data_IF_436601988662
#
_entry.id   IF_436601988662
#
_cell.length_a   1.000
_cell.length_b   1.000
_cell.length_c   1.000
_cell.angle_alpha   90.00
_cell.angle_beta   90.00
_cell.angle_gamma   90.00
#
_symmetry.space_group_name_H-M   'P 1'
#
loop_
_entity.id
_entity.type
_entity.pdbx_description
1 polymer ?
#
# COMPACT_ATOMS: atom_id res chain seq x y z
N UNK A 1 -5.85 7.87 2.32
CA UNK A 1 -6.92 6.99 1.79
C UNK A 1 -7.48 6.58 3.35
N UNK A 2 -6.29 5.90 4.01
CA UNK A 2 -6.52 4.88 5.11
C UNK A 2 -6.77 5.87 6.51
N UNK A 3 -5.98 6.57 6.77
CA UNK A 3 -6.03 8.00 7.60
C UNK A 3 -6.64 8.82 7.45
N UNK A 4 -7.68 9.26 6.12
CA UNK A 4 -8.20 9.89 5.89
C UNK A 4 -9.75 9.49 5.92
N UNK A 5 -10.06 8.42 5.99
CA UNK A 5 -11.55 8.10 6.11
C UNK A 5 -11.51 6.63 7.19
N UNK A 6 -10.45 6.11 7.46
CA UNK A 6 -10.70 5.59 8.88
C UNK A 6 -11.31 5.94 9.67
N UNK A 7 -12.36 5.47 10.09
CA UNK A 7 -12.49 5.70 11.91
C UNK A 7 -11.40 6.05 12.25
N UNK A 8 -11.42 7.55 13.48
CA UNK A 8 -10.05 7.43 14.35
C UNK A 8 -10.09 6.22 15.37
N UNK A 9 -9.77 5.44 14.68
CA UNK A 9 -9.32 3.87 15.43
C UNK A 9 -8.59 2.89 14.51
N UNK A 10 -8.06 3.51 13.23
CA UNK A 10 -6.74 3.06 12.85
C UNK A 10 -5.03 3.00 13.80
N UNK A 11 -4.99 2.42 14.59
CA UNK A 11 -3.51 2.20 15.48
C UNK A 11 -2.41 1.73 14.55
N UNK A 12 -2.15 0.49 13.80
CA UNK A 12 -1.46 0.63 13.46
C UNK A 12 -1.49 0.00 11.59
N UNK A 13 -0.80 -0.33 11.27
CA UNK A 13 -0.34 -0.55 10.00
C UNK A 13 1.36 -1.64 9.58
N UNK A 14 1.09 -2.47 9.16
CA UNK A 14 2.13 -3.66 8.96
C UNK A 14 2.37 -4.03 7.65
N UNK A 15 3.56 -3.69 7.03
CA UNK A 15 3.85 -4.37 5.49
C UNK A 15 5.02 -4.87 5.78
N UNK A 16 4.57 -5.89 4.96
CA UNK A 16 5.77 -7.26 4.37
C UNK A 16 5.97 -6.63 3.18
N UNK A 17 7.37 -6.62 2.70
CA UNK A 17 7.91 -6.02 1.08
C UNK A 17 9.18 -6.74 0.98
N UNK A 18 9.15 -6.99 0.02
CA UNK A 18 10.89 -7.51 -0.89
C UNK A 18 11.68 -6.06 -1.06
N UNK A 19 12.52 -6.63 -1.09
CA UNK A 19 13.94 -5.32 -0.82
C UNK A 19 14.16 -5.63 -2.39
N UNK A 20 14.39 -4.04 -2.60
CA UNK A 20 14.34 -3.85 -4.07
C UNK A 20 16.21 -4.00 -4.16
N UNK A 21 16.87 -4.33 -5.12
CA UNK A 21 17.67 -4.48 -4.69
C UNK A 21 19.08 -3.53 -5.35
N UNK A 22 18.60 -3.22 -6.21
CA UNK A 22 19.25 -1.58 -6.24
C UNK A 22 19.04 -0.26 -5.68
N UNK A 23 18.12 -0.25 -4.72
CA UNK A 23 18.01 0.86 -3.95
C UNK A 23 17.42 0.63 -2.82
N UNK A 24 17.93 -0.56 -1.74
CA UNK A 24 17.62 -0.70 -0.53
C UNK A 24 17.47 0.36 0.31
N UNK A 25 18.27 0.97 0.61
CA UNK A 25 18.88 2.35 1.44
C UNK A 25 17.63 3.24 0.90
N UNK A 26 17.65 3.83 -0.31
CA UNK A 26 16.46 4.75 -0.32
C UNK A 26 15.25 4.02 -0.37
N UNK A 27 14.72 2.96 -0.54
CA UNK A 27 13.65 2.39 -0.18
C UNK A 27 13.33 2.36 1.44
N UNK A 28 14.39 1.92 2.04
CA UNK A 28 14.16 1.92 3.73
C UNK A 28 14.10 3.99 4.35
N UNK A 29 14.61 4.53 3.80
CA UNK A 29 14.39 5.84 4.02
C UNK A 29 13.23 6.12 4.05
N UNK A 30 12.70 6.27 2.62
CA UNK A 30 11.30 6.41 1.96
C UNK A 30 10.35 5.52 3.60
N UNK A 31 10.54 4.40 3.68
CA UNK A 31 9.51 3.66 5.17
C UNK A 31 10.07 4.40 5.96
N UNK A 32 11.09 5.33 6.71
CA UNK A 32 11.09 5.78 7.63
C UNK A 32 10.38 7.19 7.71
N UNK A 33 10.59 8.04 6.69
CA UNK A 33 10.05 9.42 6.42
C UNK A 33 8.32 8.88 6.93
N UNK A 34 7.99 7.91 5.97
CA UNK A 34 6.25 7.24 6.35
C UNK A 34 5.93 7.07 8.32
N UNK A 35 7.05 6.28 8.38
CA UNK A 35 6.96 5.81 9.58
C UNK A 35 6.91 6.84 10.65
N UNK A 36 8.29 8.35 10.17
CA UNK A 36 7.47 9.40 11.04
C UNK A 36 6.37 10.14 10.94
N UNK A 37 6.20 10.28 9.70
CA UNK A 37 4.30 11.34 9.22
C UNK A 37 3.56 10.34 9.97
N UNK A 38 3.39 9.25 10.08
CA UNK A 38 2.25 8.32 10.79
C UNK A 38 2.44 8.63 12.51
N UNK A 39 3.36 8.48 12.71
CA UNK A 39 3.69 8.61 13.80
C UNK A 39 3.40 9.68 15.11
N UNK A 40 3.15 11.25 14.25
CA UNK A 40 3.28 12.60 14.31
C UNK A 40 1.47 12.56 14.85
N UNK A 41 0.95 10.95 14.10
CA UNK A 41 -0.58 11.30 14.41
C UNK A 41 -1.33 9.52 15.23
N UNK A 42 -0.36 9.36 15.81
CA UNK A 42 -0.46 8.20 16.95
C UNK A 42 -0.35 6.99 16.13
N UNK A 43 -0.30 6.54 14.82
CA UNK A 43 -0.51 5.20 13.94
C UNK A 43 0.92 4.94 14.19
N UNK A 44 1.02 3.61 14.88
CA UNK A 44 2.50 2.88 14.30
C UNK A 44 2.36 2.22 12.97
N UNK A 45 3.84 2.50 12.55
CA UNK A 45 4.27 1.28 11.42
C UNK A 45 5.31 0.91 11.50
N UNK A 46 5.12 -0.21 11.08
CA UNK A 46 5.68 -1.44 11.17
C UNK A 46 6.06 -1.84 9.94
N UNK A 47 7.18 -1.94 9.20
CA UNK A 47 7.67 -2.20 8.17
C UNK A 47 9.01 -3.71 7.90
N UNK A 48 8.76 -4.63 7.51
CA UNK A 48 10.08 -6.19 7.48
C UNK A 48 10.22 -6.12 6.35
N UNK A 49 10.90 -6.95 5.71
CA UNK A 49 11.47 -7.47 4.23
C UNK A 49 11.81 -9.01 4.56
N UNK A 50 11.20 -9.65 3.26
CA UNK A 50 10.76 -10.94 3.28
C UNK A 50 11.29 -11.52 1.83
N UNK A 51 12.38 -12.32 0.86
CA UNK A 51 12.25 -12.64 0.22
C UNK A 51 11.71 -13.33 -0.61
N UNK A 52 10.66 -14.39 0.05
CA UNK A 52 9.85 -15.27 0.31
C UNK A 52 8.47 -15.35 -0.13
N UNK A 53 7.78 -13.91 -0.11
CA UNK A 53 6.73 -12.94 -0.38
C UNK A 53 6.53 -13.13 -1.92
N UNK A 54 5.53 -14.25 -2.03
CA UNK A 54 4.60 -13.97 -3.41
C UNK A 54 3.25 -13.17 -3.60
N UNK A 55 2.90 -12.88 -2.93
CA UNK A 55 1.28 -13.07 -2.58
C UNK A 55 0.95 -11.37 -2.56
N UNK A 56 -0.05 -10.74 -2.94
CA UNK A 56 -0.22 -9.32 -2.74
C UNK A 56 -1.86 -9.56 -2.08
N UNK A 57 -1.73 -9.08 -0.57
CA UNK A 57 -2.75 -9.62 0.15
C UNK A 57 -3.08 -8.48 1.13
N UNK A 58 -3.96 -7.50 1.50
CA UNK A 58 -4.00 -6.73 2.57
C UNK A 58 -5.37 -7.16 3.76
N UNK A 59 -5.00 -7.67 4.63
CA UNK A 59 -5.48 -8.19 5.98
C UNK A 59 -6.15 -6.79 6.71
N UNK A 60 -7.52 -6.72 7.11
CA UNK A 60 -8.10 -6.10 7.86
C UNK A 60 -8.38 -6.43 9.17
N UNK A 61 -7.90 -5.46 10.50
CA UNK A 61 -9.10 -6.20 11.52
C UNK A 61 -10.75 -6.79 11.80
N UNK A 62 -11.23 -5.82 11.14
CA UNK A 62 -12.64 -6.55 11.35
C UNK A 62 -13.03 -7.99 10.36
N UNK A 63 -11.68 -8.41 9.43
CA UNK A 63 -11.86 -9.75 8.89
C UNK A 63 -11.92 -9.83 7.32
N UNK A 64 -11.65 -8.38 6.94
CA UNK A 64 -11.57 -8.40 5.14
C UNK A 64 -10.24 -8.94 4.93
N UNK A 65 -10.20 -9.69 3.69
CA UNK A 65 -9.09 -9.47 2.86
C UNK A 65 -9.26 -10.06 1.67
N UNK A 66 -8.44 -8.73 1.09
CA UNK A 66 -8.46 -8.54 -0.34
C UNK A 66 -7.06 -8.70 -0.70
N UNK A 67 -7.06 -9.53 -2.40
CA UNK A 67 -6.02 -9.82 -3.11
C UNK A 67 -6.07 -8.94 -4.26
N UNK A 68 -4.75 -8.48 -4.77
CA UNK A 68 -4.74 -7.96 -5.52
C UNK A 68 -3.88 -8.09 -6.66
N UNK A 69 -4.24 -8.80 -7.87
CA UNK A 69 -3.06 -9.62 -9.09
C UNK A 69 -1.79 -9.00 -9.02
N UNK A 70 -2.14 -7.75 -9.25
CA UNK A 70 -0.65 -6.66 -8.98
C UNK A 70 -0.37 -5.87 -7.81
N UNK A 71 -1.06 -6.44 -6.85
CA UNK A 71 -1.04 -5.30 -5.66
C UNK A 71 -1.39 -3.80 -5.80
N UNK A 72 -0.42 -2.91 -5.17
CA UNK A 72 -0.55 -1.09 -5.13
C UNK A 72 -0.89 -0.63 -6.49
N UNK A 73 0.21 -1.68 -7.45
CA UNK A 73 1.04 -0.87 -8.83
C UNK A 73 0.14 -1.62 -10.06
N UNK A 74 -0.66 -1.00 -9.58
CA UNK A 74 -2.52 -1.65 -11.27
C UNK A 74 -2.92 -0.58 -11.98
N UNK A 75 -1.82 1.29 -11.69
CA UNK A 75 -2.12 2.07 -12.41
C UNK A 75 -1.07 2.61 -13.78
N UNK A 76 -1.86 2.53 -14.95
CA UNK A 76 -0.79 2.85 -16.37
C UNK A 76 -0.11 3.92 -15.71
N UNK A 77 1.36 4.05 -16.40
CA UNK A 77 2.38 5.46 -16.68
C UNK A 77 1.53 6.68 -17.29
N UNK A 78 1.56 7.19 -17.30
CA UNK A 78 1.00 8.96 -17.30
C UNK A 78 1.75 9.46 -18.72
N UNK A 79 1.36 9.72 -20.16
CA UNK A 79 2.03 10.00 -21.08
C UNK A 79 2.90 11.40 -21.00
N UNK A 80 3.03 12.08 -20.04
CA UNK A 80 3.23 13.06 -19.51
C UNK A 80 3.85 13.74 -17.98
N UNK A 81 4.02 14.83 -17.87
CA UNK A 81 4.33 15.10 -16.46
C UNK A 81 2.51 15.77 -15.77
N UNK A 82 1.73 16.76 -16.86
CA UNK A 82 1.10 17.54 -16.35
C UNK A 82 -0.54 16.72 -17.62
N UNK A 83 -0.30 15.80 -17.66
CA UNK A 83 -1.83 15.44 -17.58
C UNK A 83 -2.86 14.79 -16.53
N UNK A 84 -4.06 14.70 -16.83
CA UNK A 84 -5.27 14.07 -16.22
C UNK A 84 -4.67 13.01 -15.62
N UNK A 85 -5.17 12.52 -14.29
CA UNK A 85 -4.71 11.34 -14.02
C UNK A 85 -3.60 11.53 -13.20
N UNK A 86 -2.30 12.67 -13.27
CA UNK A 86 -1.08 12.95 -13.20
C UNK A 86 -1.51 13.02 -10.97
N UNK A 87 -2.16 13.58 -10.55
CA UNK A 87 -2.65 13.44 -9.24
C UNK A 87 -3.06 13.15 -8.60
N UNK A 88 -4.75 12.99 -9.26
CA UNK A 88 -6.01 12.30 -9.11
C UNK A 88 -5.81 11.03 -9.51
N UNK A 89 -5.45 9.99 -8.82
CA UNK A 89 -5.69 8.22 -9.41
C UNK A 89 -6.94 7.78 -10.13
N UNK A 90 -8.03 8.32 -9.31
CA UNK A 90 -9.34 7.52 -10.36
C UNK A 90 -9.56 8.20 -11.35
N UNK A 91 -9.01 9.25 -12.06
CA UNK A 91 -8.45 9.78 -13.70
C UNK A 91 -7.77 8.49 -14.42
N UNK A 92 -6.86 8.15 -13.56
CA UNK A 92 -5.82 7.53 -14.43
C UNK A 92 -5.62 5.93 -14.87
N UNK A 93 -5.68 5.87 -15.90
CA UNK A 93 -6.17 4.34 -16.44
C UNK A 93 -5.20 2.88 -15.69
N UNK A 94 -6.07 2.55 -15.94
CA UNK A 94 -5.69 1.19 -14.62
C UNK A 94 -5.14 -0.60 -16.12
N UNK A 95 -3.87 -0.72 -15.78
CA UNK A 95 -3.13 -2.24 -16.15
C UNK A 95 -4.70 -2.86 -15.45
N UNK A 96 -4.71 -4.09 -16.56
CA UNK A 96 -6.03 -5.19 -16.15
C UNK A 96 -5.45 -6.13 -14.66
N UNK A 97 -5.98 -6.72 -14.26
CA UNK A 97 -6.21 -6.85 -12.88
C UNK A 97 -7.09 -7.60 -12.21
N UNK A 98 -7.12 -8.55 -11.00
CA UNK A 98 -8.44 -9.33 -10.52
C UNK A 98 -8.03 -8.29 -9.22
N UNK A 99 -9.25 -8.60 -8.46
CA UNK A 99 -9.89 -7.98 -7.23
C UNK A 99 -10.62 -8.94 -6.50
N UNK A 100 -9.83 -10.05 -5.56
CA UNK A 100 -10.66 -10.92 -5.26
C UNK A 100 -10.71 -10.16 -3.42
N UNK A 101 -12.42 -10.00 -2.73
CA UNK A 101 -12.29 -9.76 -1.50
C UNK A 101 -13.05 -10.79 -1.07
N UNK A 102 -12.44 -11.30 0.31
CA UNK A 102 -12.88 -12.63 1.40
C UNK A 102 -13.47 -11.73 2.24
N UNK A 103 -14.48 -12.30 2.67
CA UNK A 103 -14.83 -11.94 4.41
C UNK A 103 -13.97 -13.13 5.55
N UNK A 104 -13.53 -13.01 6.30
CA UNK A 104 -12.99 -14.39 6.79
C UNK A 104 -13.64 -14.44 8.31
N UNK A 105 -15.09 -15.05 8.63
CA UNK A 105 -15.55 -14.74 10.15
C UNK A 105 -14.65 -15.16 11.32
N UNK A 106 -14.10 -13.92 11.92
CA UNK A 106 -13.12 -14.56 12.99
C UNK A 106 -14.13 -14.89 13.96
#
# INVERSE_FOLDING_TARGET
>A
MLVKHSSDSLESIQLITRMYNDDTELQKSRFMEIKASLAQRGIEFYFVFSNTLHDREFYFDNGWLIKIGRGLDFYQSTQGQFQIGGMDLSMRPCMETTVDIFQCRI
#
